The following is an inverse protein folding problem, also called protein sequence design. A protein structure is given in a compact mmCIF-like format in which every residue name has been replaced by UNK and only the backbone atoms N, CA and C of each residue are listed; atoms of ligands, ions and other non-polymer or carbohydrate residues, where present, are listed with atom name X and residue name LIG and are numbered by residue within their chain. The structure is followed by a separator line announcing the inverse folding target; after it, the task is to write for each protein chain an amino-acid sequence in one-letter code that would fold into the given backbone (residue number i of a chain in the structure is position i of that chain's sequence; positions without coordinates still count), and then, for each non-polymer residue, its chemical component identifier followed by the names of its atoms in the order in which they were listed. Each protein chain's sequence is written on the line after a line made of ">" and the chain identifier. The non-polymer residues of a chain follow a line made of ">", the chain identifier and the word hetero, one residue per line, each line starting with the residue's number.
data_IF_288578573627
#
_entry.id   IF_288578573627
#
_cell.length_a   1.000
_cell.length_b   1.000
_cell.length_c   1.000
_cell.angle_alpha   90.00
_cell.angle_beta   90.00
_cell.angle_gamma   90.00
#
_symmetry.space_group_name_H-M   'P 1'
#
loop_
_entity.id
_entity.type
_entity.pdbx_description
1 polymer ?
#
# COMPACT_ATOMS: atom_id res chain seq x y z
N UNK A 1 3.13 -7.59 19.72
CA UNK A 1 2.77 -8.33 18.61
C UNK A 1 2.79 -7.36 16.99
N UNK A 2 3.40 -8.17 16.54
CA UNK A 2 3.59 -7.73 14.85
C UNK A 2 3.81 -8.81 13.90
N UNK A 3 2.96 -9.70 13.75
CA UNK A 3 3.43 -10.38 12.22
C UNK A 3 3.50 -9.74 11.24
N UNK A 4 4.53 -10.02 10.46
CA UNK A 4 5.08 -9.76 9.08
C UNK A 4 3.82 -9.35 7.78
N UNK A 5 4.02 -8.50 7.28
CA UNK A 5 2.54 -7.76 6.60
C UNK A 5 2.93 -9.20 5.21
N UNK A 6 2.16 -9.72 5.05
CA UNK A 6 2.02 -10.57 3.95
C UNK A 6 1.40 -9.82 2.31
N UNK A 7 0.73 -9.24 2.92
CA UNK A 7 -0.38 -8.57 1.55
C UNK A 7 -0.80 -7.36 2.06
N UNK A 8 -0.68 -6.41 1.23
CA UNK A 8 -1.58 -5.25 1.14
C UNK A 8 -2.72 -5.08 -0.03
N UNK A 9 -4.02 -5.52 0.25
CA UNK A 9 -5.00 -5.33 -1.03
C UNK A 9 -5.91 -4.18 -0.39
N UNK A 10 -7.64 -4.00 -1.35
CA UNK A 10 -8.30 -2.88 -1.73
C UNK A 10 -9.30 -3.63 -0.70
N UNK A 11 -9.75 -2.94 0.52
CA UNK A 11 -11.09 -3.51 0.82
C UNK A 11 -12.79 -3.86 0.18
N UNK A 12 -12.09 -2.78 -0.85
CA UNK A 12 -13.27 -2.71 -1.63
C UNK A 12 -13.27 -3.15 -3.27
N UNK A 13 -12.36 -4.32 -3.95
CA UNK A 13 -11.97 -4.34 -5.09
C UNK A 13 -13.02 -3.77 -6.06
N UNK A 14 -12.81 -2.85 -7.23
CA UNK A 14 -13.21 -3.23 -8.01
C UNK A 14 -13.57 -4.00 -8.77
N UNK A 15 -14.82 -4.98 -9.14
CA UNK A 15 -15.42 -6.16 -9.34
C UNK A 15 -14.09 -6.92 -10.71
N UNK A 16 -13.89 -7.86 -10.17
CA UNK A 16 -12.49 -8.67 -11.29
C UNK A 16 -11.26 -8.21 -11.09
N UNK A 17 -10.70 -7.20 -10.34
CA UNK A 17 -9.44 -6.76 -10.37
C UNK A 17 -8.38 -6.77 -9.25
N UNK A 18 -7.56 -7.53 -9.42
CA UNK A 18 -6.58 -7.95 -8.37
C UNK A 18 -5.69 -7.01 -8.36
N UNK A 19 -5.77 -5.39 -7.31
CA UNK A 19 -4.75 -4.36 -7.49
C UNK A 19 -3.51 -5.04 -6.51
N UNK A 20 -2.62 -4.74 -6.88
CA UNK A 20 -1.01 -4.93 -6.35
C UNK A 20 -0.68 -3.87 -6.17
N UNK A 21 0.49 -3.95 -4.96
CA UNK A 21 0.95 -2.44 -4.37
C UNK A 21 2.51 -2.05 -6.04
N UNK A 22 2.00 -0.69 -6.08
CA UNK A 22 2.85 -0.56 -7.21
C UNK A 22 4.50 -0.62 -6.73
N UNK A 23 5.02 -1.63 -6.97
CA UNK A 23 6.24 -1.61 -7.50
C UNK A 23 7.34 -1.37 -8.45
N UNK A 24 8.16 -0.03 -7.70
CA UNK A 24 8.77 0.28 -8.46
C UNK A 24 10.45 -0.11 -8.51
N UNK A 25 11.21 0.45 -9.19
CA UNK A 25 12.54 0.26 -9.17
C UNK A 25 13.49 0.48 -7.67
N UNK A 26 12.64 1.74 -6.86
CA UNK A 26 12.79 2.46 -5.81
C UNK A 26 12.03 1.94 -5.11
N UNK A 27 10.99 0.88 -4.85
CA UNK A 27 10.65 0.50 -4.16
C UNK A 27 8.85 0.56 -4.48
N UNK A 28 8.04 -0.12 -3.15
CA UNK A 28 6.65 0.60 -2.66
C UNK A 28 6.83 1.48 -2.76
N UNK A 29 5.79 2.48 -3.86
CA UNK A 29 5.21 3.82 -4.23
C UNK A 29 4.38 4.27 -3.01
N UNK A 30 4.00 5.05 -1.94
CA UNK A 30 3.26 5.52 -1.55
C UNK A 30 3.42 7.23 -1.51
N UNK A 31 1.35 8.10 -1.24
CA UNK A 31 1.66 9.50 -1.44
C UNK A 31 1.33 9.87 0.22
N UNK A 32 2.66 10.54 0.21
CA UNK A 32 2.81 11.63 1.46
C UNK A 32 1.32 12.54 2.22
N UNK A 33 0.58 12.22 2.67
CA UNK A 33 -0.25 13.17 3.26
C UNK A 33 -0.05 14.59 3.71
N UNK A 34 1.13 14.64 4.45
CA UNK A 34 1.59 16.35 4.16
C UNK A 34 2.11 17.09 3.12
N UNK A 35 2.03 16.82 1.68
CA UNK A 35 1.79 17.33 0.73
C UNK A 35 0.56 17.69 0.40
N UNK A 36 -0.55 17.67 1.04
CA UNK A 36 -2.23 17.94 0.28
C UNK A 36 -2.39 17.97 -0.58
N UNK A 37 -2.45 18.84 -1.62
CA UNK A 37 -3.07 18.95 -3.02
C UNK A 37 -2.13 17.99 -3.74
N UNK A 38 -1.01 18.46 -3.66
CA UNK A 38 0.32 17.91 -4.31
C UNK A 38 0.96 16.58 -4.07
N UNK A 39 0.23 16.23 -3.50
CA UNK A 39 0.49 14.27 -2.64
C UNK A 39 0.50 13.29 -4.07
N UNK A 40 0.09 13.60 -4.92
CA UNK A 40 -0.36 12.83 -6.52
C UNK A 40 1.06 13.17 -7.23
N UNK A 41 1.67 14.18 -7.18
CA UNK A 41 3.10 14.32 -7.67
C UNK A 41 4.27 13.31 -7.64
N UNK A 42 4.81 13.28 -8.56
CA UNK A 42 5.45 11.70 -8.24
C UNK A 42 6.90 12.36 -7.70
N UNK A 43 7.70 13.59 -7.80
CA UNK A 43 8.53 14.03 -6.73
C UNK A 43 8.04 14.33 -5.10
N UNK A 44 6.89 14.41 -4.37
CA UNK A 44 6.12 13.85 -3.12
C UNK A 44 6.35 12.27 -2.99
N UNK A 45 6.37 11.32 -3.93
CA UNK A 45 5.92 9.61 -3.46
C UNK A 45 7.07 9.52 -2.58
N UNK A 46 6.89 9.13 -1.63
CA UNK A 46 7.54 7.90 -0.73
C UNK A 46 7.87 6.60 -0.87
N UNK A 47 8.93 6.04 -1.31
CA UNK A 47 9.05 4.95 -1.52
C UNK A 47 9.69 3.81 -0.55
N UNK A 48 9.53 2.80 -0.52
CA UNK A 48 9.87 1.52 0.89
C UNK A 48 10.49 0.35 0.19
N UNK A 49 11.19 -0.57 0.35
CA UNK A 49 11.67 -1.50 -0.27
C UNK A 49 10.50 -2.97 0.77
N UNK A 50 9.81 -2.59 1.72
CA UNK A 50 9.18 -4.02 2.40
C UNK A 50 7.52 -3.47 2.44
N UNK A 51 6.81 -4.48 2.39
CA UNK A 51 5.68 -4.09 2.79
C UNK A 51 5.20 -4.06 3.95
N UNK A 52 5.78 -4.39 5.19
CA UNK A 52 5.70 -4.04 6.81
C UNK A 52 6.16 -2.03 6.78
N UNK A 53 6.68 -1.87 6.18
CA UNK A 53 7.40 0.20 6.02
C UNK A 53 6.25 0.77 5.22
N UNK A 54 5.39 -0.05 4.67
CA UNK A 54 4.43 0.37 3.41
C UNK A 54 3.39 0.16 4.26
N UNK A 55 2.88 -0.73 5.25
CA UNK A 55 1.92 -0.50 6.54
C UNK A 55 2.01 -0.14 7.65
N UNK A 56 3.26 0.67 7.96
CA UNK A 56 3.60 1.55 9.19
C UNK A 56 3.45 2.90 8.46
N UNK A 57 3.30 3.69 7.14
CA UNK A 57 3.67 4.58 6.54
C UNK A 57 2.04 4.82 6.39
N UNK A 58 1.36 3.59 5.61
CA UNK A 58 -0.08 3.50 5.52
C UNK A 58 -1.26 3.51 6.81
N UNK A 59 -0.62 2.96 8.16
CA UNK A 59 -1.28 3.30 9.70
C UNK A 59 -0.50 5.15 10.20
N UNK A 60 0.44 5.81 9.17
CA UNK A 60 0.60 6.82 9.66
C UNK A 60 -0.43 7.88 8.65
N UNK A 61 -1.20 7.36 8.22
CA UNK A 61 -2.05 8.05 6.56
C UNK A 61 -1.65 8.02 5.43
N UNK A 62 -0.58 7.61 5.12
CA UNK A 62 -0.10 7.78 4.12
C UNK A 62 -1.08 6.74 2.79
N UNK A 63 -1.11 7.37 1.39
CA UNK A 63 -1.64 6.26 0.70
C UNK A 63 -1.14 5.70 -0.10
N UNK A 64 -1.39 4.10 -0.39
CA UNK A 64 -0.88 4.00 -1.40
C UNK A 64 -0.99 3.74 -3.16
N UNK A 65 0.00 3.41 -3.74
CA UNK A 65 -0.19 3.42 -4.83
C UNK A 65 -0.17 2.08 -5.18
N UNK A 66 -1.65 1.11 -6.00
CA UNK A 66 -2.17 -0.12 -6.30
C UNK A 66 -2.32 -0.62 -8.38
N UNK A 67 -1.14 -1.06 -8.65
CA UNK A 67 -1.56 -1.33 -10.22
C UNK A 67 -2.57 -2.41 -9.73
N UNK A 68 -3.25 -2.52 -10.87
CA UNK A 68 -4.03 -3.82 -11.33
C UNK A 68 -3.41 -4.33 -13.08
N UNK A 69 -3.88 -5.25 -13.36
CA UNK A 69 -2.85 -6.11 -14.45
C UNK A 69 -3.72 -5.04 -15.68
N UNK A 70 -2.95 -4.77 -16.91
CA UNK A 70 -3.43 -4.22 -17.88
C UNK A 70 -4.18 -3.13 -17.41
N UNK A 71 -3.61 -1.61 -16.40
CA UNK A 71 -4.64 -0.53 -15.79
C UNK A 71 -3.18 -0.02 -15.33
N UNK A 72 -3.36 1.63 -15.74
CA UNK A 72 -2.71 2.78 -14.66
C UNK A 72 -2.80 2.56 -13.17
N UNK A 73 -1.78 2.88 -12.69
CA UNK A 73 -1.36 2.91 -11.02
C UNK A 73 -2.29 3.80 -10.86
N UNK A 74 -2.85 3.27 -9.38
CA UNK A 74 -4.31 4.78 -9.07
C UNK A 74 -3.26 4.52 -7.50
N UNK A 75 -3.91 5.73 -7.13
CA UNK A 75 -3.78 6.00 -5.44
C UNK A 75 -4.85 6.01 -4.64
N UNK A 76 -4.67 5.10 -3.66
CA UNK A 76 -5.58 4.52 -2.78
C UNK A 76 -5.83 5.04 -1.58
N UNK A 77 -6.01 5.66 -0.95
CA UNK A 77 -6.46 6.05 0.46
C UNK A 77 -6.06 5.04 1.37
N UNK A 78 -5.76 5.04 2.60
CA UNK A 78 -5.66 4.16 3.58
C UNK A 78 -6.77 3.33 4.24
N UNK A 79 -7.39 4.47 4.31
CA UNK A 79 -9.02 3.89 4.88
C UNK A 79 -9.49 2.87 3.88
N UNK A 80 -8.76 2.79 3.04
CA UNK A 80 -9.81 1.74 1.57
C UNK A 80 -8.23 0.57 1.39
N UNK A 81 -7.44 0.43 2.13
CA UNK A 81 -6.75 -0.63 2.03
C UNK A 81 -7.06 -1.68 3.39
N UNK A 82 -6.66 -3.10 3.04
CA UNK A 82 -6.39 -3.84 4.20
C UNK A 82 -5.09 -4.81 4.08
N UNK A 83 -4.45 -4.35 5.32
CA UNK A 83 -3.36 -4.59 5.36
C UNK A 83 -3.13 -6.76 6.31
N UNK A 84 -2.72 -7.34 5.45
CA UNK A 84 -3.01 -8.58 5.53
C UNK A 84 -1.97 -9.10 6.52
N UNK A 85 -1.66 -9.57 7.60
CA UNK A 85 -0.97 -10.21 8.54
C UNK A 85 -0.43 -11.37 8.45
N UNK A 86 0.76 -11.97 8.28
CA UNK A 86 0.55 -13.99 8.40
C UNK A 86 0.37 -13.59 10.66
N UNK A 87 -0.17 -13.91 10.77
CA UNK A 87 -0.22 -14.16 12.56
C UNK A 87 0.42 -15.51 12.53
N UNK A 88 1.96 -16.16 12.91
CA UNK A 88 2.37 -17.43 13.01
C UNK A 88 1.60 -17.51 14.42
N UNK A 89 -0.14 -17.52 14.79
CA UNK A 89 -0.15 -18.62 16.10
C UNK A 89 0.33 -19.81 15.65
N UNK A 90 1.53 -20.09 15.80
CA UNK A 90 1.68 -21.56 16.24
C UNK A 90 1.02 -22.14 17.47
N UNK A 91 0.24 -22.43 17.31
CA UNK A 91 -0.87 -23.83 18.26
C UNK A 91 0.65 -24.57 18.49
N UNK A 92 0.44 -25.05 20.09
CA UNK A 92 1.69 -25.62 20.68
C UNK A 92 1.14 -25.96 21.89
#
# INVERSE_FOLDING_TARGET
>A
MNGHVIRIERVSPRKGAVEEPELTTRGYRLGDPAHGRRKHHAEHAVYVKSLDDAAVLIGKGFSLWMVAEGKRASLIAPSSLRIVRSDKSEAH
#
